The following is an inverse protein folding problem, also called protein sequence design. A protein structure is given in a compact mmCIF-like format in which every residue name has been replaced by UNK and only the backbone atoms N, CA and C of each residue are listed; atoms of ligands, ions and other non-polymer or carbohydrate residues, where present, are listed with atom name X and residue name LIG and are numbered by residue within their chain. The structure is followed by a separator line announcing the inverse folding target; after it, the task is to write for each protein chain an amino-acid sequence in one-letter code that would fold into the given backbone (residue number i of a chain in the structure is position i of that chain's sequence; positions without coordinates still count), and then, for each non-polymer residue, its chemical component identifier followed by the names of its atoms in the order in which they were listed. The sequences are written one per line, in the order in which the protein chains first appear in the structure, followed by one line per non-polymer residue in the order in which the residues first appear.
data_IF_007920547787
#
_entry.id   IF_007920547787
#
_cell.length_a   1.000
_cell.length_b   1.000
_cell.length_c   1.000
_cell.angle_alpha   90.00
_cell.angle_beta   90.00
_cell.angle_gamma   90.00
#
_symmetry.space_group_name_H-M   'P 1'
#
loop_
_entity.id
_entity.type
_entity.pdbx_description
1 polymer ?
#
# COMPACT_ATOMS: atom_id res chain seq x y z
N UNK A 1 -5.05 -4.93 -15.09
CA UNK A 1 -6.42 -4.94 -14.65
C UNK A 1 -6.92 -3.56 -14.12
N UNK A 2 -6.90 -2.50 -14.24
CA UNK A 2 -7.26 -1.93 -13.07
C UNK A 2 -8.23 -0.70 -13.19
N UNK A 3 -8.41 -0.91 -14.25
CA UNK A 3 -10.07 0.13 -14.84
C UNK A 3 -11.32 -0.67 -14.60
N UNK A 4 -11.53 -1.52 -14.15
CA UNK A 4 -13.05 -1.86 -13.48
C UNK A 4 -13.54 -1.65 -12.34
N UNK A 5 -12.97 -1.36 -11.23
CA UNK A 5 -12.53 -0.75 -10.26
C UNK A 5 -13.57 0.62 -9.85
N UNK A 6 -12.13 1.37 -10.48
CA UNK A 6 -13.05 2.86 -10.64
C UNK A 6 -14.20 3.61 -11.76
N UNK A 7 -14.27 2.59 -12.61
CA UNK A 7 -15.56 2.67 -13.47
C UNK A 7 -16.77 2.08 -12.59
N UNK A 8 -16.34 1.35 -11.74
CA UNK A 8 -17.80 0.96 -10.78
C UNK A 8 -18.53 2.05 -9.67
N UNK A 9 -17.39 2.80 -8.94
CA UNK A 9 -17.73 3.86 -8.33
C UNK A 9 -18.50 4.91 -9.47
N UNK A 10 -17.78 5.72 -10.38
CA UNK A 10 -18.37 6.29 -11.45
C UNK A 10 -19.73 6.27 -12.14
N UNK A 11 -20.35 4.53 -12.01
CA UNK A 11 -21.48 4.29 -12.28
C UNK A 11 -22.50 4.49 -10.60
N UNK A 12 -21.76 4.20 -9.66
CA UNK A 12 -22.51 4.29 -8.31
C UNK A 12 -22.76 5.45 -8.05
N UNK A 13 -22.12 6.45 -8.58
CA UNK A 13 -22.28 8.04 -8.69
C UNK A 13 -23.53 8.67 -9.28
N UNK A 14 -23.76 7.69 -10.49
CA UNK A 14 -25.13 8.48 -11.31
C UNK A 14 -26.58 7.64 -10.72
N UNK A 15 -26.20 6.16 -10.22
CA UNK A 15 -27.67 5.54 -9.44
C UNK A 15 -27.98 6.41 -8.20
N UNK A 16 -26.61 6.87 -7.19
CA UNK A 16 -27.16 7.43 -5.87
C UNK A 16 -25.84 8.02 -6.02
N UNK A 17 -26.33 9.69 -6.07
CA UNK A 17 -25.59 10.93 -5.97
C UNK A 17 -25.05 11.27 -4.12
N UNK A 18 -26.16 10.95 -3.38
CA UNK A 18 -25.63 11.14 -1.69
C UNK A 18 -24.73 10.03 -1.20
N UNK A 19 -23.28 10.51 -0.85
CA UNK A 19 -22.57 9.79 -0.64
C UNK A 19 -22.73 8.86 1.18
N UNK A 20 -23.69 9.66 1.57
CA UNK A 20 -23.64 8.96 3.05
C UNK A 20 -24.78 7.94 2.91
N UNK A 21 -25.73 8.24 1.91
CA UNK A 21 -27.23 6.85 1.33
C UNK A 21 -25.92 5.85 0.94
N UNK A 22 -25.08 6.26 0.31
CA UNK A 22 -24.22 4.80 -0.48
C UNK A 22 -23.62 4.36 0.62
N UNK A 23 -22.70 4.93 1.54
CA UNK A 23 -22.25 4.27 2.70
C UNK A 23 -23.21 3.37 3.88
N UNK A 24 -24.66 4.12 3.61
CA UNK A 24 -25.78 3.01 4.45
C UNK A 24 -25.87 2.34 4.02
N UNK A 25 -26.72 2.37 2.53
CA UNK A 25 -26.81 0.98 1.77
C UNK A 25 -25.64 -0.12 1.80
N UNK A 26 -24.32 -0.08 1.97
CA UNK A 26 -23.15 -0.55 1.90
C UNK A 26 -22.99 -1.06 3.08
N UNK A 27 -23.23 -0.64 3.65
CA UNK A 27 -23.11 -1.11 5.52
C UNK A 27 -24.46 -2.40 5.71
N UNK A 28 -25.41 -1.46 5.63
CA UNK A 28 -26.80 -3.41 5.65
C UNK A 28 -26.47 -3.79 4.90
N UNK A 29 -26.26 -3.76 3.75
CA UNK A 29 -26.01 -4.88 2.71
C UNK A 29 -25.34 -5.92 3.16
N UNK A 30 -23.50 -5.36 4.13
CA UNK A 30 -22.48 -6.18 4.49
C UNK A 30 -22.76 -6.68 5.53
N UNK A 31 -23.97 -6.19 6.38
CA UNK A 31 -24.38 -6.88 7.58
C UNK A 31 -25.44 -7.94 7.20
N UNK A 32 -26.19 -7.69 6.58
CA UNK A 32 -27.00 -8.97 6.40
C UNK A 32 -26.46 -9.82 5.67
N UNK A 33 -25.48 -9.54 4.24
CA UNK A 33 -24.37 -10.89 4.40
C UNK A 33 -23.59 -11.57 5.56
N UNK A 34 -23.17 -10.93 5.91
CA UNK A 34 -23.07 -11.38 7.15
C UNK A 34 -23.86 -11.99 8.39
N UNK A 35 -25.12 -11.56 8.48
CA UNK A 35 -26.08 -12.36 8.89
C UNK A 35 -26.36 -13.95 8.24
N UNK A 36 -26.80 -13.54 7.03
CA UNK A 36 -27.17 -15.06 6.19
C UNK A 36 -25.96 -16.16 5.53
N UNK A 37 -24.57 -15.53 5.83
CA UNK A 37 -23.91 -15.84 5.06
C UNK A 37 -23.72 -16.05 3.61
N UNK A 38 -24.36 -15.14 2.84
CA UNK A 38 -24.83 -15.15 1.75
C UNK A 38 -23.37 -13.72 1.03
N UNK A 39 -23.13 -13.94 -0.33
CA UNK A 39 -22.19 -13.11 -0.76
C UNK A 39 -22.83 -11.54 -0.52
N UNK A 40 -22.08 -10.44 -0.62
CA UNK A 40 -22.27 -9.16 -0.45
C UNK A 40 -23.62 -8.88 -1.49
N UNK A 41 -22.64 -9.49 -3.01
CA UNK A 41 -23.67 -9.09 -4.15
C UNK A 41 -24.95 -9.18 -4.10
N UNK A 42 -25.08 -10.58 -3.49
CA UNK A 42 -26.36 -10.46 -3.19
C UNK A 42 -27.70 -10.04 -2.67
N UNK A 43 -27.11 -9.08 -1.70
CA UNK A 43 -28.03 -7.97 -0.79
C UNK A 43 -27.94 -6.67 -1.30
N UNK A 44 -27.05 -6.53 -2.30
CA UNK A 44 -27.26 -5.06 -2.69
C UNK A 44 -28.65 -4.74 -4.03
N UNK A 45 -29.25 -3.28 -3.98
CA UNK A 45 -30.26 -2.79 -4.41
C UNK A 45 -29.62 -3.15 -6.08
N UNK A 46 -30.86 -3.61 -7.00
CA UNK A 46 -30.89 -3.78 -8.31
C UNK A 46 -30.67 -3.04 -8.92
N UNK A 47 -30.68 -1.48 -8.38
CA UNK A 47 -30.51 -0.19 -9.55
C UNK A 47 -28.44 0.06 -9.03
N UNK A 48 -28.10 -0.28 -8.19
CA UNK A 48 -26.62 -0.42 -8.20
C UNK A 48 -26.13 -1.19 -9.52
N UNK A 49 -24.66 -0.89 -10.05
CA UNK A 49 -23.52 -1.14 -10.80
C UNK A 49 -23.72 -2.65 -10.14
N UNK A 50 -23.72 -4.01 -11.20
CA UNK A 50 -23.09 -4.90 -10.71
C UNK A 50 -21.00 -5.12 -10.08
N UNK A 51 -21.16 -5.59 -9.01
CA UNK A 51 -19.77 -5.62 -8.36
C UNK A 51 -19.00 -6.62 -9.43
N UNK A 52 -17.55 -5.68 -9.58
CA UNK A 52 -16.29 -6.56 -9.93
C UNK A 52 -15.84 -7.46 -9.21
N UNK A 53 -15.56 -8.60 -9.98
CA UNK A 53 -14.84 -10.10 -8.94
C UNK A 53 -14.09 -9.61 -7.83
N UNK A 54 -13.09 -8.39 -7.89
CA UNK A 54 -12.28 -7.99 -7.17
C UNK A 54 -12.61 -6.71 -5.86
N UNK A 55 -14.18 -6.47 -6.13
CA UNK A 55 -14.63 -5.79 -4.87
C UNK A 55 -15.15 -7.09 -4.10
N UNK A 56 -15.55 -7.98 -4.35
CA UNK A 56 -16.24 -9.12 -3.77
C UNK A 56 -15.36 -10.20 -2.94
N UNK A 57 -13.96 -9.65 -3.05
CA UNK A 57 -13.23 -10.40 -2.25
C UNK A 57 -12.50 -9.72 -0.73
N UNK A 58 -13.07 -8.64 -0.89
CA UNK A 58 -12.82 -7.39 -0.06
C UNK A 58 -13.64 -6.57 0.26
N UNK A 59 -14.82 -6.68 1.18
CA UNK A 59 -15.73 -5.43 1.32
C UNK A 59 -15.19 -4.34 2.40
N UNK A 60 -14.32 -4.53 3.13
CA UNK A 60 -13.75 -3.39 3.82
C UNK A 60 -13.05 -2.44 3.17
N UNK A 61 -12.29 -3.20 2.02
CA UNK A 61 -11.92 -2.10 1.21
C UNK A 61 -12.46 -0.99 -0.08
N UNK A 62 -14.26 -1.76 0.11
CA UNK A 62 -14.89 -1.23 -0.82
C UNK A 62 -15.21 0.32 0.16
N UNK A 63 -15.72 -0.33 1.27
CA UNK A 63 -16.11 0.65 2.42
C UNK A 63 -15.27 1.90 2.78
N UNK A 64 -14.22 1.48 2.77
CA UNK A 64 -12.58 2.39 2.56
C UNK A 64 -12.36 3.80 1.42
N UNK A 65 -12.72 3.21 0.60
CA UNK A 65 -12.94 4.10 -0.73
C UNK A 65 -14.10 4.73 -1.09
N UNK A 66 -15.02 4.87 -0.51
CA UNK A 66 -16.46 5.47 -0.05
C UNK A 66 -16.03 6.26 0.84
N UNK A 67 -15.87 6.05 2.18
CA UNK A 67 -15.34 7.05 3.32
C UNK A 67 -14.34 7.73 2.64
N UNK A 68 -13.35 7.31 1.55
CA UNK A 68 -11.94 8.23 0.95
C UNK A 68 -12.77 9.43 0.43
N UNK A 69 -14.06 8.75 -0.68
CA UNK A 69 -14.76 9.75 -1.61
C UNK A 69 -15.74 10.49 -0.80
N UNK A 70 -16.15 10.51 0.23
CA UNK A 70 -16.76 11.61 1.22
C UNK A 70 -16.12 12.37 1.89
N UNK A 71 -14.85 12.02 2.10
CA UNK A 71 -13.89 12.83 2.99
C UNK A 71 -13.82 13.80 2.24
N UNK A 72 -13.00 13.44 0.81
CA UNK A 72 -12.85 14.12 -0.54
C UNK A 72 -13.71 15.22 -0.85
N UNK A 73 -14.55 14.90 -1.19
CA UNK A 73 -15.74 15.23 -0.99
C UNK A 73 -16.23 17.02 0.06
N UNK A 74 -16.24 16.23 1.40
CA UNK A 74 -16.31 17.35 1.79
C UNK A 74 -15.12 18.21 2.67
N UNK A 75 -13.70 17.73 2.27
CA UNK A 75 -12.71 19.16 1.35
C UNK A 75 -12.71 19.69 0.47
N UNK A 76 -13.43 19.58 -0.33
CA UNK A 76 -13.69 20.53 -1.80
C UNK A 76 -12.47 19.55 -2.90
N UNK A 77 -11.67 18.60 -2.85
CA UNK A 77 -11.33 17.93 -3.33
C UNK A 77 -12.07 16.71 -4.28
N UNK A 78 -11.00 16.41 -5.36
CA UNK A 78 -11.41 15.57 -6.34
C UNK A 78 -11.76 14.21 -5.60
N UNK A 79 -13.50 13.23 -5.63
CA UNK A 79 -13.51 12.14 -4.90
C UNK A 79 -13.15 11.22 -5.82
N UNK A 80 -12.68 11.58 -7.26
CA UNK A 80 -12.34 10.10 -8.57
C UNK A 80 -11.34 10.11 -7.53
N UNK A 81 -10.12 10.70 -7.58
CA UNK A 81 -8.86 10.73 -6.94
C UNK A 81 -8.74 10.34 -5.93
N UNK A 82 -9.31 10.30 -4.96
CA UNK A 82 -9.47 9.58 -3.45
C UNK A 82 -9.28 7.88 -3.85
N UNK A 83 -7.82 7.60 -2.91
CA UNK A 83 -7.98 6.14 -2.55
C UNK A 83 -7.41 5.99 -0.96
N UNK A 84 -8.08 4.96 -0.96
CA UNK A 84 -7.33 4.22 0.98
C UNK A 84 -5.90 4.79 1.37
N UNK A 85 -5.54 5.10 2.09
CA UNK A 85 -4.27 5.11 2.17
C UNK A 85 -3.46 3.91 2.27
N UNK A 86 -2.55 3.97 1.41
CA UNK A 86 -1.89 2.06 1.68
C UNK A 86 -1.18 1.99 3.13
N UNK A 87 -1.89 1.07 3.06
CA UNK A 87 -1.55 0.44 4.85
C UNK A 87 -0.08 0.31 5.11
N UNK A 88 0.68 0.01 4.15
CA UNK A 88 2.64 0.18 4.28
C UNK A 88 2.74 1.58 4.94
N UNK A 89 2.04 2.53 4.29
CA UNK A 89 2.39 3.77 4.55
C UNK A 89 1.71 4.18 6.14
N UNK A 90 0.48 4.29 6.55
CA UNK A 90 -0.40 4.24 7.79
C UNK A 90 0.97 3.07 9.11
N UNK A 91 1.31 2.74 8.33
CA UNK A 91 2.59 1.48 9.14
C UNK A 91 3.64 2.18 9.59
N UNK A 92 3.75 2.62 8.45
CA UNK A 92 5.21 3.83 8.10
C UNK A 92 5.49 5.10 8.90
N UNK A 93 3.90 5.59 8.87
CA UNK A 93 3.46 6.94 9.75
C UNK A 93 3.66 6.49 11.21
N UNK A 94 2.59 5.55 11.86
CA UNK A 94 2.48 4.98 13.05
C UNK A 94 3.95 4.48 13.35
N UNK A 95 4.59 3.99 12.91
CA UNK A 95 5.70 3.74 13.45
C UNK A 95 7.10 4.82 13.98
N UNK A 96 6.48 5.63 13.21
CA UNK A 96 7.63 7.00 13.46
C UNK A 96 7.02 8.02 14.14
N UNK A 97 5.69 8.13 14.25
CA UNK A 97 5.09 9.03 15.70
C UNK A 97 5.55 7.44 17.02
N UNK A 98 5.58 6.67 17.20
CA UNK A 98 6.11 5.74 17.85
C UNK A 98 7.30 5.69 18.34
N UNK A 99 8.11 6.43 17.34
CA UNK A 99 9.46 6.32 17.88
C UNK A 99 10.14 4.68 17.50
N UNK A 100 9.45 3.69 16.86
CA UNK A 100 10.05 2.75 16.71
C UNK A 100 10.40 2.40 15.40
N UNK A 101 11.37 1.83 14.92
CA UNK A 101 12.11 1.43 14.37
C UNK A 101 10.92 0.13 13.86
N UNK A 102 10.73 0.64 12.43
CA UNK A 102 9.77 -0.74 11.34
C UNK A 102 10.97 -1.64 10.76
N UNK A 103 11.16 -2.57 11.51
CA UNK A 103 12.07 -3.35 10.79
C UNK A 103 11.45 -3.74 9.35
N UNK A 104 11.97 -2.97 8.51
CA UNK A 104 11.77 -3.52 6.92
C UNK A 104 12.36 -4.43 6.45
N UNK A 105 12.80 -5.59 7.69
CA UNK A 105 13.01 -7.41 7.39
C UNK A 105 11.77 -8.05 7.49
N UNK A 106 11.08 -7.48 6.10
CA UNK A 106 10.43 -8.36 5.97
C UNK A 106 11.62 -9.23 4.50
N UNK A 107 12.18 -10.12 5.49
CA UNK A 107 13.18 -11.45 4.87
C UNK A 107 12.46 -11.62 3.31
N UNK A 108 13.00 -11.33 2.07
CA UNK A 108 12.52 -11.16 0.72
C UNK A 108 12.32 -12.84 0.95
N UNK A 109 11.10 -13.45 0.74
CA UNK A 109 10.27 -14.42 1.01
C UNK A 109 11.01 -15.37 0.13
N UNK A 110 11.65 -17.06 0.70
CA UNK A 110 12.42 -17.04 0.06
C UNK A 110 12.19 -18.28 -0.66
N UNK A 111 11.95 -18.07 -1.85
CA UNK A 111 10.97 -18.81 -2.94
C UNK A 111 11.97 -19.81 -3.73
N UNK A 112 12.61 -20.28 -2.72
CA UNK A 112 13.53 -21.71 -3.32
C UNK A 112 12.56 -22.72 -3.89
N UNK A 113 12.59 -22.88 -5.52
CA UNK A 113 11.94 -23.99 -6.34
C UNK A 113 11.81 -25.34 -5.75
N UNK A 114 11.14 -25.88 -5.26
CA UNK A 114 11.80 -27.39 -4.98
C UNK A 114 11.57 -27.84 -6.20
N UNK A 115 12.77 -28.59 -6.99
CA UNK A 115 13.28 -28.91 -8.58
C UNK A 115 13.12 -30.41 -8.69
N UNK A 116 12.50 -31.36 -7.50
CA UNK A 116 12.17 -32.58 -7.52
C UNK A 116 10.25 -32.42 -8.24
N UNK A 117 9.63 -30.68 -7.77
CA UNK A 117 8.28 -31.09 -8.19
C UNK A 117 7.93 -30.51 -9.72
N UNK A 118 8.91 -29.61 -10.30
CA UNK A 118 9.44 -29.65 -11.84
C UNK A 118 9.16 -30.58 -13.07
N UNK A 119 8.93 -30.33 -13.95
CA UNK A 119 9.18 -31.31 -15.18
C UNK A 119 10.61 -31.14 -14.97
N UNK A 120 11.38 -32.50 -15.59
CA UNK A 120 12.60 -32.63 -16.09
C UNK A 120 13.05 -31.29 -16.97
N UNK A 121 12.14 -31.44 -18.12
CA UNK A 121 12.81 -29.65 -18.68
C UNK A 121 12.80 -28.06 -18.35
N UNK A 122 12.10 -28.22 -16.94
CA UNK A 122 12.32 -26.86 -16.67
C UNK A 122 13.46 -27.05 -15.52
N UNK A 123 14.17 -27.84 -14.90
CA UNK A 123 14.70 -28.25 -13.94
C UNK A 123 16.13 -27.14 -14.25
N UNK A 124 16.77 -27.28 -15.39
CA UNK A 124 17.78 -26.48 -15.76
C UNK A 124 17.49 -24.73 -15.61
N UNK A 125 16.21 -24.77 -15.45
CA UNK A 125 16.15 -23.14 -15.49
C UNK A 125 15.93 -22.49 -14.00
N UNK A 126 15.22 -23.36 -13.29
CA UNK A 126 15.04 -23.28 -12.29
C UNK A 126 16.31 -23.19 -11.21
N UNK A 127 17.27 -23.96 -11.02
CA UNK A 127 18.59 -24.13 -10.94
C UNK A 127 19.25 -22.67 -10.99
N UNK A 128 19.00 -21.96 -12.56
CA UNK A 128 19.72 -21.22 -12.32
C UNK A 128 18.99 -19.93 -11.79
N UNK A 129 18.22 -19.71 -11.85
CA UNK A 129 17.35 -18.53 -10.47
C UNK A 129 17.10 -19.08 -9.54
N UNK A 130 17.62 -20.20 -8.75
CA UNK A 130 18.04 -20.50 -7.51
C UNK A 130 19.41 -19.73 -7.08
N UNK A 131 20.16 -19.96 -8.08
CA UNK A 131 21.30 -19.93 -8.29
C UNK A 131 21.74 -18.49 -7.98
N UNK A 132 21.39 -17.65 -8.72
CA UNK A 132 21.30 -16.08 -8.93
C UNK A 132 20.28 -15.43 -7.65
N UNK A 133 19.94 -16.23 -7.13
CA UNK A 133 19.51 -15.60 -5.32
C UNK A 133 20.10 -15.94 -5.02
N UNK A 134 21.34 -17.17 -4.50
CA UNK A 134 22.21 -16.59 -3.64
C UNK A 134 23.69 -16.26 -3.81
N UNK A 135 23.77 -16.07 -5.25
CA UNK A 135 25.35 -15.35 -5.35
C UNK A 135 24.76 -13.59 -4.93
N UNK A 136 23.47 -13.13 -5.21
CA UNK A 136 22.21 -11.81 -4.74
C UNK A 136 22.46 -11.86 -2.72
N UNK A 137 23.07 -12.82 -2.51
CA UNK A 137 23.02 -13.57 -0.66
C UNK A 137 24.39 -12.87 -0.25
N UNK A 138 25.36 -13.28 -0.80
CA UNK A 138 26.28 -13.24 -0.73
C UNK A 138 27.65 -12.02 -0.73
N UNK A 139 26.79 -10.83 -1.55
CA UNK A 139 27.28 -9.48 -2.15
C UNK A 139 27.46 -9.06 -0.76
N UNK A 140 28.82 -8.66 -0.11
CA UNK A 140 29.41 -8.33 0.91
C UNK A 140 28.62 -6.87 1.03
N UNK A 141 27.88 -6.41 2.23
CA UNK A 141 27.86 -5.23 2.57
C UNK A 141 28.57 -4.65 3.07
N UNK A 142 28.65 -3.78 1.79
CA UNK A 142 30.22 -2.61 1.99
C UNK A 142 29.80 -1.67 2.80
N UNK A 143 30.79 -2.32 3.92
CA UNK A 143 31.13 -0.88 5.21
C UNK A 143 31.08 0.48 4.55
N UNK A 144 31.51 0.83 3.86
CA UNK A 144 31.60 2.28 3.54
C UNK A 144 30.23 2.89 3.33
N UNK A 145 29.43 2.45 2.56
CA UNK A 145 27.69 2.21 2.14
C UNK A 145 26.96 2.86 3.29
N UNK A 146 26.99 1.68 4.45
CA UNK A 146 26.30 2.03 5.87
C UNK A 146 26.78 2.95 6.69
N UNK A 147 28.10 3.32 6.82
CA UNK A 147 29.01 4.94 7.03
C UNK A 147 27.74 5.63 6.54
N UNK A 148 27.73 5.77 5.40
CA UNK A 148 27.17 6.86 4.60
C UNK A 148 25.93 6.98 4.86
N UNK A 149 24.81 5.77 5.61
CA UNK A 149 24.24 5.72 5.81
C UNK A 149 23.52 6.79 7.21
N UNK A 150 24.43 6.20 8.09
CA UNK A 150 24.60 6.55 9.27
C UNK A 150 24.57 8.08 9.60
N UNK A 151 25.90 8.38 8.83
CA UNK A 151 26.13 9.84 8.31
C UNK A 151 24.86 10.98 7.74
N UNK A 152 23.97 9.99 7.81
CA UNK A 152 22.73 10.61 6.40
C UNK A 152 22.96 11.49 5.83
N UNK A 153 23.87 10.90 4.79
CA UNK A 153 24.24 11.07 3.56
C UNK A 153 23.29 10.32 2.24
N UNK A 154 23.16 9.41 2.27
CA UNK A 154 22.58 8.93 1.44
C UNK A 154 21.29 7.53 2.41
N UNK A 155 20.70 7.41 1.61
CA UNK A 155 19.15 6.47 2.38
C UNK A 155 19.22 4.98 1.58
N UNK A 156 19.43 4.45 2.28
CA UNK A 156 19.65 2.08 2.45
C UNK A 156 19.31 1.96 1.20
N UNK A 157 18.33 2.45 0.56
CA UNK A 157 17.55 2.39 -1.04
C UNK A 157 18.50 2.98 -1.83
N UNK A 158 19.72 3.59 -1.65
CA UNK A 158 20.54 4.33 -2.27
C UNK A 158 20.27 5.48 -3.21
N UNK A 159 19.38 6.38 -2.73
CA UNK A 159 18.77 7.43 -3.32
C UNK A 159 19.62 8.41 -2.28
N UNK A 160 20.18 9.58 -2.88
CA UNK A 160 20.61 10.53 -2.31
C UNK A 160 19.34 11.42 -1.30
N UNK A 161 20.03 11.76 -0.13
CA UNK A 161 19.03 12.66 0.04
C UNK A 161 19.29 13.69 0.05
N UNK A 162 17.99 14.54 -0.55
CA UNK A 162 17.52 15.77 -1.29
C UNK A 162 18.49 17.08 -0.20
N UNK A 163 19.17 18.38 -0.65
CA UNK A 163 19.74 18.73 -0.24
C UNK A 163 18.70 20.03 -0.01
N UNK A 164 18.25 20.70 1.53
CA UNK A 164 17.01 21.09 1.52
C UNK A 164 17.31 22.73 1.45
N UNK A 165 16.72 23.46 1.06
CA UNK A 165 16.73 25.08 1.08
C UNK A 165 15.99 25.15 2.43
N UNK A 166 16.79 25.90 3.33
CA UNK A 166 15.83 26.69 4.37
C UNK A 166 14.54 26.54 4.45
N UNK A 167 14.23 27.38 3.31
CA UNK A 167 12.84 27.88 3.04
C UNK A 167 11.67 27.14 2.95
N UNK A 168 11.82 25.72 2.76
CA UNK A 168 10.83 24.88 2.78
C UNK A 168 11.55 23.71 3.68
N UNK A 169 10.45 24.28 4.87
CA UNK A 169 10.70 23.40 6.12
C UNK A 169 10.22 21.98 6.15
N UNK A 170 10.55 20.91 5.21
CA UNK A 170 10.11 19.70 5.64
C UNK A 170 11.65 18.60 5.04
N UNK A 171 12.49 19.19 5.91
CA UNK A 171 13.99 18.04 5.96
C UNK A 171 14.62 17.97 7.23
N UNK A 172 15.46 16.80 7.62
CA UNK A 172 15.64 16.77 9.10
C UNK A 172 17.16 17.90 8.71
N UNK A 173 17.12 18.59 9.96
CA UNK A 173 18.34 19.77 10.51
C UNK A 173 19.12 18.77 10.91
N UNK A 174 20.82 19.24 10.30
CA UNK A 174 21.47 18.24 10.33
C UNK A 174 21.99 18.72 11.83
N UNK A 175 22.08 17.64 13.03
CA UNK A 175 22.78 18.19 14.07
C UNK A 175 24.50 18.54 14.47
N UNK A 176 24.67 19.25 13.41
CA UNK A 176 26.11 19.98 13.33
C UNK A 176 26.06 21.19 13.93
N UNK A 177 25.21 21.91 13.82
CA UNK A 177 24.78 23.24 14.61
C UNK A 177 23.93 23.63 15.40
N UNK A 178 24.39 22.93 16.71
CA UNK A 178 23.86 23.17 18.35
C UNK A 178 25.01 23.11 19.14
N UNK A 179 25.91 23.97 18.54
CA UNK A 179 26.87 24.46 19.43
C UNK A 179 27.11 26.30 18.61
N UNK A 180 27.25 26.69 18.71
CA UNK A 180 27.22 28.16 19.49
C UNK A 180 26.15 28.95 19.93
N UNK A 181 25.65 29.19 20.47
CA UNK A 181 24.44 30.44 21.49
C UNK A 181 24.47 30.54 22.55
N UNK A 182 25.89 30.99 23.41
CA UNK A 182 25.93 31.82 24.12
C UNK A 182 26.41 32.91 23.82
#
# INVERSE_FOLDING_TARGET
MRGNVSGWYARLDRECEDRIEQMNIWLDAWEEALRTHQPQASQLPNDWPTLPASLLTDPGHVLDHLLCRHDAESDGRSPRGAHPTPTRLADAIIADELREDISMNAEPVQSNVNLAALPPAFRAQAQAMNHQQDAARDAEIDEETEREIADGKRTRTGVPLPFADPAVGGGPIPLTNLEVAR
#
